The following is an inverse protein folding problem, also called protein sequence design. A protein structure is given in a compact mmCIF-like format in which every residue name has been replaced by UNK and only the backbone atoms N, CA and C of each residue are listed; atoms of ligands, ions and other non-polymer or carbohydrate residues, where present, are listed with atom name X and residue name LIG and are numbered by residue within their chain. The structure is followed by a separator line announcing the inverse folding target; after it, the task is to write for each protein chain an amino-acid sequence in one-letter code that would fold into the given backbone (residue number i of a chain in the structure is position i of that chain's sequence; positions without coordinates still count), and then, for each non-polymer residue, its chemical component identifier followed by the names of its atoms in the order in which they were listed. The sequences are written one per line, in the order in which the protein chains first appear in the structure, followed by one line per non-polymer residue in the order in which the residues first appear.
data_IF_304200533229
#
_entry.id   IF_304200533229
#
_cell.length_a   1.000
_cell.length_b   1.000
_cell.length_c   1.000
_cell.angle_alpha   90.00
_cell.angle_beta   90.00
_cell.angle_gamma   90.00
#
_symmetry.space_group_name_H-M   'P 1'
#
loop_
_entity.id
_entity.type
_entity.pdbx_description
1 polymer ?
#
# COMPACT_ATOMS: atom_id res chain seq x y z
N UNK A 1 -0.99 -61.32 -24.16
CA UNK A 1 -0.93 -61.13 -22.87
C UNK A 1 -1.47 -59.23 -23.12
N UNK A 2 -2.70 -59.27 -22.48
CA UNK A 2 -3.93 -58.14 -22.62
C UNK A 2 -3.08 -57.09 -21.82
N UNK A 3 -2.55 -56.16 -21.69
CA UNK A 3 -2.57 -54.77 -21.47
C UNK A 3 -3.73 -53.90 -20.48
N UNK A 4 -3.95 -54.18 -20.04
CA UNK A 4 -5.48 -53.58 -18.94
C UNK A 4 -5.48 -52.49 -19.18
N UNK A 5 -5.94 -51.45 -20.03
CA UNK A 5 -6.02 -50.22 -20.51
C UNK A 5 -6.78 -49.30 -19.49
N UNK A 6 -6.88 -49.99 -18.11
CA UNK A 6 -7.67 -49.37 -17.01
C UNK A 6 -6.55 -48.83 -15.73
N UNK A 7 -4.97 -48.87 -15.79
CA UNK A 7 -4.39 -48.31 -15.08
C UNK A 7 -4.10 -46.98 -15.56
N UNK A 8 -4.01 -46.56 -16.57
CA UNK A 8 -3.39 -45.58 -17.23
C UNK A 8 -4.10 -44.00 -16.90
N UNK A 9 -5.45 -44.20 -16.42
CA UNK A 9 -6.11 -42.63 -16.50
C UNK A 9 -5.55 -42.25 -15.08
N UNK A 10 -5.31 -42.82 -13.80
CA UNK A 10 -5.00 -42.90 -12.86
C UNK A 10 -3.48 -41.69 -12.80
N UNK A 11 -2.73 -41.93 -13.36
CA UNK A 11 -1.21 -41.66 -12.81
C UNK A 11 -1.63 -39.95 -13.88
N UNK A 12 -2.24 -40.06 -14.71
CA UNK A 12 -2.58 -38.04 -15.65
C UNK A 12 -2.88 -36.86 -14.63
N UNK A 13 -3.64 -37.27 -13.19
CA UNK A 13 -3.81 -36.40 -12.65
C UNK A 13 -3.15 -35.78 -11.53
N UNK A 14 -2.09 -36.69 -11.10
CA UNK A 14 -0.72 -36.01 -10.35
C UNK A 14 -0.24 -34.85 -11.14
N UNK A 15 -0.21 -34.72 -12.05
CA UNK A 15 0.87 -33.50 -13.03
C UNK A 15 0.24 -32.18 -12.89
N UNK A 16 -1.05 -31.83 -12.10
CA UNK A 16 -1.83 -30.93 -11.58
C UNK A 16 -0.72 -30.09 -11.04
N UNK A 17 -0.22 -29.05 -11.79
CA UNK A 17 0.64 -28.57 -11.42
C UNK A 17 0.08 -27.19 -9.96
N UNK A 18 1.19 -27.32 -9.34
CA UNK A 18 0.76 -25.72 -8.47
C UNK A 18 -0.15 -24.32 -9.40
N UNK A 19 -1.47 -24.67 -8.82
CA UNK A 19 -2.15 -23.22 -9.50
C UNK A 19 -1.54 -22.07 -8.79
N UNK A 20 -0.48 -21.57 -9.40
CA UNK A 20 -0.33 -19.85 -8.45
C UNK A 20 -1.96 -18.91 -8.21
N UNK A 21 -2.50 -19.31 -7.71
CA UNK A 21 -3.61 -17.96 -6.94
C UNK A 21 -2.98 -16.94 -6.98
N UNK A 22 -3.65 -15.71 -7.58
CA UNK A 22 -2.75 -14.42 -7.86
C UNK A 22 -2.45 -14.06 -6.52
N UNK A 23 -0.72 -13.53 -6.75
CA UNK A 23 0.00 -12.71 -5.43
C UNK A 23 -0.58 -11.68 -5.28
N UNK A 24 -0.41 -12.20 -4.07
CA UNK A 24 -0.66 -10.60 -3.36
C UNK A 24 0.54 -9.78 -2.75
N UNK A 25 0.71 -8.64 -2.82
CA UNK A 25 1.25 -8.01 -2.19
C UNK A 25 0.94 -7.15 -1.08
N UNK A 26 1.67 -6.96 0.35
CA UNK A 26 1.75 -6.40 1.16
C UNK A 26 2.67 -5.51 1.86
N UNK A 27 2.43 -4.30 1.69
CA UNK A 27 3.37 -2.91 2.12
C UNK A 27 3.17 -2.63 3.66
N UNK A 28 3.72 -2.84 4.82
CA UNK A 28 3.74 -2.30 5.80
C UNK A 28 3.85 -0.93 6.07
N UNK A 29 3.42 -0.45 7.26
CA UNK A 29 3.48 1.48 7.19
C UNK A 29 5.04 1.42 7.69
N UNK A 30 6.01 1.69 6.81
CA UNK A 30 7.55 2.45 6.78
C UNK A 30 7.54 3.36 7.10
N UNK A 31 8.62 3.97 7.46
CA UNK A 31 9.15 5.21 8.23
C UNK A 31 10.97 5.54 8.22
N UNK A 32 10.76 6.07 7.33
CA UNK A 32 12.88 6.44 7.39
C UNK A 32 13.03 7.70 7.60
N UNK A 33 13.32 7.98 8.47
CA UNK A 33 13.43 10.28 8.82
C UNK A 33 14.77 10.15 7.81
N UNK A 34 16.02 9.03 7.77
CA UNK A 34 17.35 9.49 7.06
C UNK A 34 16.94 9.84 5.76
N UNK A 35 16.39 8.71 5.21
CA UNK A 35 15.89 9.19 3.48
C UNK A 35 14.00 10.10 2.95
N UNK A 36 14.18 10.25 4.59
CA UNK A 36 12.63 11.45 4.76
C UNK A 36 11.42 10.71 3.87
N UNK A 37 11.17 9.55 3.80
CA UNK A 37 10.72 8.74 3.25
C UNK A 37 9.17 8.07 3.89
N UNK A 38 8.09 7.54 3.74
CA UNK A 38 7.44 6.57 4.40
C UNK A 38 6.54 6.07 3.23
N UNK A 39 5.98 5.18 3.33
CA UNK A 39 5.07 4.46 2.26
C UNK A 39 4.01 3.04 2.72
N UNK A 40 3.24 2.86 2.88
CA UNK A 40 1.85 1.81 2.89
C UNK A 40 0.79 1.15 1.98
N UNK A 41 0.35 0.02 2.03
CA UNK A 41 -0.71 0.01 1.56
C UNK A 41 -2.14 0.89 2.75
N UNK A 42 -3.15 1.34 1.77
CA UNK A 42 -3.70 1.94 2.57
C UNK A 42 -4.86 0.92 3.88
N UNK A 43 -5.20 -0.26 2.84
CA UNK A 43 -5.45 -1.44 3.64
C UNK A 43 -4.84 -1.97 4.88
N UNK A 44 -3.44 -1.62 4.72
CA UNK A 44 -3.02 -2.23 5.82
C UNK A 44 -2.81 -1.82 7.08
N UNK A 45 -2.47 -0.03 7.11
CA UNK A 45 -3.02 0.51 8.47
C UNK A 45 -4.35 0.25 9.53
N UNK A 46 -5.08 -0.20 8.60
CA UNK A 46 -6.62 -1.08 8.95
C UNK A 46 -6.54 -2.20 9.57
N UNK A 47 -6.28 -2.95 8.91
CA UNK A 47 -6.09 -4.14 8.84
C UNK A 47 -4.15 -4.67 10.13
N UNK A 48 -3.54 -3.84 10.55
CA UNK A 48 -2.38 -3.99 11.15
C UNK A 48 -2.93 -4.43 13.02
N UNK A 49 -2.20 -5.59 13.29
CA UNK A 49 -3.07 -5.91 15.01
C UNK A 49 -2.15 -4.92 15.93
N UNK A 50 -0.90 -4.20 15.34
CA UNK A 50 -0.23 -3.42 15.81
C UNK A 50 -0.98 -2.02 16.10
N UNK A 51 -1.12 -1.46 17.90
CA UNK A 51 -1.73 -0.56 17.87
C UNK A 51 -1.11 0.75 17.82
N UNK A 52 -0.17 0.94 17.32
CA UNK A 52 0.80 1.96 17.19
C UNK A 52 0.95 2.53 15.48
N UNK A 53 0.52 1.63 14.47
CA UNK A 53 0.46 1.47 13.15
C UNK A 53 -0.36 2.42 12.40
N UNK A 54 -0.11 3.53 11.55
CA UNK A 54 -1.08 4.28 11.36
C UNK A 54 -0.79 5.11 9.63
N UNK A 55 -1.34 5.30 8.42
CA UNK A 55 -0.98 5.80 7.89
C UNK A 55 -2.79 6.49 7.80
N UNK A 56 -2.04 8.21 7.43
CA UNK A 56 -2.97 9.00 7.10
C UNK A 56 -2.86 10.18 5.99
N UNK A 57 -3.16 10.79 5.15
CA UNK A 57 -3.41 11.70 4.29
C UNK A 57 -4.78 12.45 4.24
N UNK A 58 -5.19 13.65 4.44
CA UNK A 58 -6.40 14.63 3.94
C UNK A 58 -5.51 16.03 3.32
N UNK A 59 -6.82 16.17 2.71
CA UNK A 59 -6.92 17.61 2.81
C UNK A 59 -7.88 18.74 2.87
N UNK A 60 -7.38 19.82 3.41
CA UNK A 60 -8.15 20.66 4.20
C UNK A 60 -8.21 21.96 3.08
N UNK A 61 -9.60 22.38 2.57
CA UNK A 61 -10.25 23.84 2.34
C UNK A 61 -11.17 24.48 3.29
N UNK A 62 -10.61 25.67 2.71
CA UNK A 62 -11.02 27.14 4.24
C UNK A 62 -11.15 27.99 2.94
N UNK A 63 -11.94 28.99 3.34
CA UNK A 63 -12.86 30.11 2.70
C UNK A 63 -11.45 31.11 1.56
N UNK A 64 -10.12 30.27 2.03
CA UNK A 64 -9.08 31.14 1.15
C UNK A 64 -7.44 30.71 0.67
N UNK A 65 -7.82 28.95 0.93
CA UNK A 65 -6.70 28.43 0.32
C UNK A 65 -6.95 26.89 0.72
N UNK A 66 -6.28 26.34 0.29
CA UNK A 66 -6.34 24.44 -0.14
C UNK A 66 -5.23 23.94 0.44
N UNK A 67 -5.06 23.17 1.54
CA UNK A 67 -3.67 22.30 2.00
C UNK A 67 -4.20 21.15 2.15
N UNK A 68 -2.83 19.93 2.22
CA UNK A 68 -3.07 18.68 2.24
C UNK A 68 -1.89 18.40 3.30
N UNK A 69 -1.93 17.21 3.95
CA UNK A 69 -0.53 16.66 4.92
C UNK A 69 -0.72 15.37 4.87
N UNK A 70 0.09 14.23 4.53
CA UNK A 70 0.57 13.06 4.65
C UNK A 70 1.25 12.72 6.21
N UNK A 71 0.36 11.73 6.82
CA UNK A 71 1.40 11.42 8.11
C UNK A 71 1.40 9.39 8.29
N UNK A 72 2.36 9.21 8.67
CA UNK A 72 2.64 7.71 9.29
C UNK A 72 3.67 7.64 10.33
N UNK A 73 2.78 6.42 10.99
CA UNK A 73 3.40 5.83 12.03
C UNK A 73 4.13 4.31 12.03
N UNK A 74 5.50 4.20 11.94
CA UNK A 74 5.60 2.78 11.99
C UNK A 74 5.19 1.71 13.15
N UNK A 75 5.19 0.16 13.23
CA UNK A 75 5.26 -0.61 14.42
C UNK A 75 6.24 0.09 15.40
N UNK A 76 7.37 0.68 15.14
CA UNK A 76 8.23 0.92 16.52
C UNK A 76 7.89 2.58 16.95
N UNK A 77 6.77 3.48 16.69
CA UNK A 77 6.17 4.16 16.56
C UNK A 77 7.14 5.32 15.92
N UNK A 78 7.99 5.14 15.27
CA UNK A 78 8.64 6.38 14.29
C UNK A 78 7.54 6.80 13.65
N UNK A 79 7.33 8.20 13.42
CA UNK A 79 6.43 8.83 12.61
C UNK A 79 6.92 10.19 12.01
N UNK A 80 6.07 10.29 11.01
CA UNK A 80 6.38 11.59 10.24
C UNK A 80 5.30 12.27 9.55
N UNK A 81 5.38 13.55 9.46
CA UNK A 81 4.50 14.18 8.47
C UNK A 81 4.99 15.25 7.68
N UNK A 82 4.57 15.21 6.70
CA UNK A 82 4.89 16.89 5.75
C UNK A 82 3.22 17.26 5.12
N UNK A 83 3.24 18.37 4.79
CA UNK A 83 2.51 19.35 4.37
C UNK A 83 2.87 20.20 3.00
N UNK A 84 1.64 19.98 2.10
CA UNK A 84 1.56 20.51 0.67
C UNK A 84 0.79 21.62 0.55
N UNK A 85 1.09 22.53 0.14
CA UNK A 85 -0.19 23.39 -1.15
C UNK A 85 0.22 23.37 -2.67
N UNK A 86 0.80 22.34 -2.92
CA UNK A 86 1.36 22.08 -4.35
C UNK A 86 -0.13 21.45 -4.75
N UNK A 87 -0.91 22.58 -6.13
CA UNK A 87 -1.98 21.64 -6.64
C UNK A 87 -1.73 20.47 -6.92
N UNK A 88 -0.12 19.84 -7.85
CA UNK A 88 -0.28 18.32 -8.75
C UNK A 88 -0.12 17.38 -7.19
N UNK A 89 0.29 18.08 -6.23
CA UNK A 89 0.34 16.93 -4.68
C UNK A 89 -1.31 16.75 -4.26
N UNK A 90 -1.60 17.66 -3.85
CA UNK A 90 -3.25 17.91 -3.70
C UNK A 90 -4.10 16.80 -4.61
N UNK A 91 -4.19 17.03 -5.70
CA UNK A 91 -4.62 16.28 -6.82
C UNK A 91 -4.00 14.43 -6.57
N UNK A 92 -2.69 14.09 -6.04
CA UNK A 92 -2.50 12.73 -5.67
C UNK A 92 -3.23 12.31 -4.09
N UNK A 93 -2.97 13.32 -3.16
CA UNK A 93 -4.01 13.13 -2.22
C UNK A 93 -5.34 12.27 -2.31
N UNK A 94 -5.87 13.33 -3.14
CA UNK A 94 -7.65 13.12 -3.52
C UNK A 94 -7.57 11.76 -4.18
N UNK A 95 -7.04 11.09 -4.97
CA UNK A 95 -6.95 9.98 -5.91
C UNK A 95 -6.46 8.74 -4.42
N UNK A 96 -6.23 8.88 -3.53
CA UNK A 96 -6.26 8.12 -2.71
C UNK A 96 -7.45 6.98 -2.16
N UNK A 97 -7.14 5.65 -2.49
CA UNK A 97 -8.53 4.77 -2.50
C UNK A 97 -7.67 3.93 -0.76
N UNK A 98 -8.82 3.20 -0.66
CA UNK A 98 -8.66 2.07 0.59
C UNK A 98 -7.59 0.95 -0.07
N UNK A 99 -7.48 0.84 -0.97
CA UNK A 99 -6.14 -0.45 -1.46
C UNK A 99 -5.26 0.06 -2.13
N UNK A 100 -5.17 1.63 -2.09
CA UNK A 100 -3.55 1.90 -3.05
C UNK A 100 -2.79 1.90 -1.76
N UNK A 101 -1.54 1.40 -2.78
CA UNK A 101 -0.27 1.78 -2.24
C UNK A 101 0.67 3.39 -2.46
N UNK A 102 0.63 3.60 -1.44
CA UNK A 102 0.95 5.34 -0.86
C UNK A 102 2.53 5.11 -0.47
N UNK A 103 3.12 6.24 -1.31
CA UNK A 103 4.80 6.26 -1.13
C UNK A 103 4.81 7.76 -0.97
N UNK A 104 4.97 8.96 -0.07
CA UNK A 104 5.44 10.35 0.27
C UNK A 104 6.69 10.31 0.42
N UNK A 105 7.40 10.98 0.39
CA UNK A 105 8.76 11.91 0.46
C UNK A 105 8.45 13.43 0.83
N UNK A 106 9.48 14.13 1.58
CA UNK A 106 9.40 15.29 2.10
C UNK A 106 10.46 16.26 2.42
N UNK A 107 10.97 17.11 1.79
CA UNK A 107 12.15 18.04 2.51
C UNK A 107 12.45 18.56 3.85
N UNK A 108 13.84 18.45 3.97
CA UNK A 108 13.60 19.45 5.54
C UNK A 108 12.91 20.30 6.21
N UNK A 109 12.08 20.76 5.43
CA UNK A 109 11.01 21.45 6.30
C UNK A 109 9.92 20.86 6.47
N UNK A 110 9.75 20.14 5.99
CA UNK A 110 8.58 19.23 6.39
C UNK A 110 7.70 19.28 5.06
N UNK A 111 8.04 19.66 4.34
CA UNK A 111 7.16 19.75 2.83
C UNK A 111 7.29 18.86 1.74
N UNK A 112 5.63 18.04 1.55
CA UNK A 112 5.68 17.35 0.66
C UNK A 112 6.23 17.19 -0.76
N UNK A 113 7.46 16.75 -1.40
CA UNK A 113 8.16 16.71 -2.76
C UNK A 113 7.29 15.73 -3.15
N UNK A 114 7.06 14.49 -2.91
CA UNK A 114 6.92 13.69 -3.78
C UNK A 114 5.24 12.65 -3.41
N UNK A 115 4.08 12.49 -3.85
CA UNK A 115 3.36 11.65 -3.44
C UNK A 115 3.19 10.61 -4.65
N UNK A 116 3.25 9.40 -4.49
CA UNK A 116 2.59 8.92 -5.78
C UNK A 116 1.51 7.35 -4.79
N UNK A 117 0.85 7.27 -5.73
CA UNK A 117 -0.65 6.62 -5.48
C UNK A 117 -0.51 5.45 -6.61
N UNK A 118 -0.14 4.03 -6.01
CA UNK A 118 -0.76 3.20 -7.35
C UNK A 118 -1.55 2.24 -7.16
N UNK A 119 -2.40 1.90 -7.93
CA UNK A 119 -3.67 0.64 -7.68
C UNK A 119 -2.82 -0.77 -8.74
N UNK A 120 -3.01 -1.67 -8.07
CA UNK A 120 -2.40 -3.72 -8.57
C UNK A 120 -3.59 -4.24 -8.20
N UNK A 121 -3.92 -5.24 -8.66
CA UNK A 121 -4.64 -6.73 -8.00
C UNK A 121 -4.14 -7.10 -7.21
N UNK A 122 -2.82 -7.02 -7.09
CA UNK A 122 -2.00 -7.44 -5.81
C UNK A 122 -2.30 -6.82 -4.39
N UNK A 123 -2.72 -5.46 -4.04
CA UNK A 123 -2.83 -4.59 -3.31
C UNK A 123 -4.19 -5.38 -2.32
N UNK A 124 -4.23 -5.71 -1.27
CA UNK A 124 -5.11 -6.49 -0.40
C UNK A 124 -5.90 -5.63 -0.50
N UNK A 125 -7.50 -5.72 -0.85
CA UNK A 125 -8.95 -4.45 0.51
C UNK A 125 -8.91 -4.77 1.34
N UNK A 126 -9.50 -3.39 1.71
CA UNK A 126 -10.01 -4.06 3.24
C UNK A 126 -10.63 -4.68 3.41
N UNK A 127 -10.40 -5.46 4.66
CA UNK A 127 -11.16 -6.62 5.38
C UNK A 127 -12.36 -6.37 6.00
#
# INVERSE_FOLDING_TARGET
MKISMRAAVAVSALLGGLAWAGEKHYYPVMVALDGRYFNATMSMARNSDRPLESFHCFTETTATEVYGACSARDAAGVAAICYTYNQNLLAAIRSITDSSLVQVQWDASGMCTYIQVRYSSAYEPKK
#
